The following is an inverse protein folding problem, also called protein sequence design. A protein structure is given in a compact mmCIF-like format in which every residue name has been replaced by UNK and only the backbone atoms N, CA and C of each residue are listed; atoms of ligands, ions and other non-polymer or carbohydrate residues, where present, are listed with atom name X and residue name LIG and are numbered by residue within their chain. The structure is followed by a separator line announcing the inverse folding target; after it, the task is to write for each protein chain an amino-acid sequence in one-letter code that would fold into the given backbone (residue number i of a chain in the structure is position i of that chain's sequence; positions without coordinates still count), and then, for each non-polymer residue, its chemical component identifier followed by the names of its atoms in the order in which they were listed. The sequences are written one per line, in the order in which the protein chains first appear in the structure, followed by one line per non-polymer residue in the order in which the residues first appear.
data_IF_081297574470
#
_entry.id   IF_081297574470
#
_cell.length_a   1.000
_cell.length_b   1.000
_cell.length_c   1.000
_cell.angle_alpha   90.00
_cell.angle_beta   90.00
_cell.angle_gamma   90.00
#
_symmetry.space_group_name_H-M   'P 1'
#
loop_
_entity.id
_entity.type
_entity.pdbx_description
1 polymer ?
#
# COMPACT_ATOMS: atom_id res chain seq x y z
N UNK A 1 6.56 18.48 -36.29
CA UNK A 1 7.64 18.47 -35.72
C UNK A 1 7.06 19.91 -34.97
N UNK A 2 6.54 20.02 -34.63
CA UNK A 2 5.78 21.56 -34.01
C UNK A 2 5.30 21.47 -32.53
N UNK A 3 4.73 20.08 -31.76
CA UNK A 3 4.50 19.69 -30.31
C UNK A 3 6.06 19.88 -29.59
N UNK A 4 7.62 20.08 -30.43
CA UNK A 4 8.56 19.48 -29.26
C UNK A 4 9.03 20.93 -28.74
N UNK A 5 8.66 21.77 -29.73
CA UNK A 5 9.26 23.00 -29.11
C UNK A 5 8.99 24.43 -27.88
N UNK A 6 6.98 23.71 -27.64
CA UNK A 6 6.54 24.41 -26.43
C UNK A 6 7.01 23.29 -25.06
N UNK A 7 7.90 22.39 -25.01
CA UNK A 7 7.60 21.46 -24.17
C UNK A 7 9.50 21.77 -23.54
N UNK A 8 10.01 22.41 -24.43
CA UNK A 8 11.74 22.56 -24.19
C UNK A 8 12.07 24.13 -23.75
N UNK A 9 10.60 24.82 -24.16
CA UNK A 9 11.41 26.38 -23.56
C UNK A 9 10.98 26.87 -22.23
N UNK A 10 10.08 25.71 -21.51
CA UNK A 10 10.05 25.79 -19.75
C UNK A 10 11.12 24.65 -18.75
N UNK A 11 12.32 24.94 -19.62
CA UNK A 11 13.51 24.50 -18.91
C UNK A 11 14.05 25.81 -18.60
N UNK A 12 13.72 26.69 -18.52
CA UNK A 12 14.29 28.00 -17.76
C UNK A 12 14.77 27.41 -16.17
N UNK A 13 15.89 27.11 -16.07
CA UNK A 13 16.79 26.59 -14.95
C UNK A 13 16.33 27.86 -13.66
N UNK A 14 15.19 27.31 -13.02
CA UNK A 14 14.66 27.70 -11.67
C UNK A 14 15.84 28.03 -11.06
N UNK A 15 16.29 28.92 -10.76
CA UNK A 15 17.43 29.36 -9.66
C UNK A 15 17.03 28.67 -8.55
N UNK A 16 18.33 27.74 -7.06
CA UNK A 16 18.40 27.73 -6.40
C UNK A 16 17.38 28.84 -5.14
N UNK A 17 18.20 30.29 -5.44
CA UNK A 17 17.36 31.52 -4.97
C UNK A 17 15.85 31.57 -4.33
N UNK A 18 15.22 30.71 -5.95
CA UNK A 18 13.89 31.12 -6.37
C UNK A 18 12.76 29.94 -5.78
N UNK A 19 13.44 29.06 -5.47
CA UNK A 19 13.31 27.98 -5.21
C UNK A 19 13.11 28.21 -3.43
N UNK A 20 14.41 28.90 -2.79
CA UNK A 20 14.26 29.12 -1.23
C UNK A 20 13.24 29.98 -1.18
N UNK A 21 12.85 31.21 -2.16
CA UNK A 21 12.03 31.69 -1.63
C UNK A 21 9.99 31.72 -1.85
N UNK A 22 10.30 30.96 -2.72
CA UNK A 22 8.76 30.19 -2.83
C UNK A 22 8.71 28.89 -1.54
N UNK A 23 9.83 28.02 -1.28
CA UNK A 23 9.71 27.56 -0.08
C UNK A 23 9.47 27.81 1.25
N UNK A 24 9.96 28.88 0.96
CA UNK A 24 9.65 30.17 2.53
C UNK A 24 8.17 30.43 2.40
N UNK A 25 6.93 30.74 1.44
CA UNK A 25 5.94 31.08 0.99
C UNK A 25 4.69 29.82 1.27
N UNK A 26 5.38 28.79 0.64
CA UNK A 26 5.16 27.52 0.80
C UNK A 26 5.32 27.15 2.22
N UNK A 27 5.72 27.06 2.89
CA UNK A 27 6.25 26.61 4.38
C UNK A 27 5.19 27.76 5.34
N UNK A 28 4.70 29.27 4.71
CA UNK A 28 3.50 29.73 5.71
C UNK A 28 2.38 29.20 5.07
N UNK A 29 1.88 28.51 4.00
CA UNK A 29 0.76 28.30 3.75
C UNK A 29 0.00 26.64 3.54
N UNK A 30 1.38 26.05 3.63
CA UNK A 30 1.08 24.11 3.55
C UNK A 30 2.05 23.82 4.26
N UNK A 31 1.66 23.02 5.27
CA UNK A 31 2.79 21.51 5.66
C UNK A 31 2.87 20.56 4.56
N UNK A 32 4.03 20.38 3.97
CA UNK A 32 4.26 19.08 3.42
C UNK A 32 4.83 18.45 4.24
N UNK A 33 4.54 16.98 3.81
CA UNK A 33 5.25 15.80 4.43
C UNK A 33 5.30 14.89 3.17
N UNK A 34 6.75 14.29 2.78
CA UNK A 34 6.89 12.93 2.26
C UNK A 34 6.79 11.89 3.62
N UNK A 35 5.90 11.01 2.68
CA UNK A 35 5.50 9.40 3.03
C UNK A 35 6.18 8.57 2.18
N UNK A 36 6.90 7.45 2.96
CA UNK A 36 7.40 6.17 2.06
C UNK A 36 6.65 5.03 2.57
N UNK A 37 5.98 3.72 2.29
CA UNK A 37 5.18 3.06 2.64
C UNK A 37 4.53 1.90 1.34
N UNK A 38 4.22 0.82 2.26
CA UNK A 38 3.35 0.07 0.92
C UNK A 38 2.04 1.05 0.38
N UNK A 39 1.85 0.57 -1.02
CA UNK A 39 0.28 0.76 -1.41
C UNK A 39 -0.08 -0.19 -2.18
N UNK A 40 -1.17 -0.27 -1.77
CA UNK A 40 -2.23 -1.48 -2.70
C UNK A 40 -1.37 -1.24 -4.34
N UNK A 41 -1.54 -2.60 -4.60
CA UNK A 41 -0.80 -2.92 -6.01
C UNK A 41 0.23 -2.11 -6.62
N UNK A 42 1.12 -2.12 -5.63
CA UNK A 42 2.50 -1.85 -6.13
C UNK A 42 3.27 -2.52 -5.92
N UNK A 43 3.65 -3.57 -6.48
CA UNK A 43 4.86 -4.77 -5.75
C UNK A 43 6.11 -4.27 -4.90
N UNK A 44 6.65 -2.75 -4.92
CA UNK A 44 7.49 -2.10 -3.78
C UNK A 44 6.80 -1.29 -3.48
N UNK A 45 7.41 -0.30 -2.20
CA UNK A 45 7.07 0.54 -1.60
C UNK A 45 7.29 1.64 -2.10
N UNK A 46 6.04 2.77 -1.93
CA UNK A 46 5.83 3.71 -3.13
C UNK A 46 6.05 5.06 -2.19
N UNK A 47 6.05 6.53 -2.80
CA UNK A 47 6.35 7.61 -2.21
C UNK A 47 4.68 7.98 -2.36
N UNK A 48 4.36 9.23 -0.98
CA UNK A 48 3.66 9.52 -1.34
C UNK A 48 3.67 11.31 -0.58
N UNK A 49 2.98 12.27 -1.10
CA UNK A 49 3.47 12.95 -0.48
C UNK A 49 2.04 13.86 0.38
N UNK A 50 2.25 14.49 1.38
CA UNK A 50 1.09 14.31 2.25
C UNK A 50 0.83 16.26 2.49
N UNK A 51 -0.53 17.11 2.61
CA UNK A 51 -0.42 17.87 2.35
C UNK A 51 -1.28 18.49 3.67
N UNK A 52 -0.92 19.52 4.18
CA UNK A 52 -1.85 19.89 5.34
C UNK A 52 -1.82 21.36 5.11
N UNK A 53 -3.15 22.04 4.98
CA UNK A 53 -3.17 23.27 4.69
C UNK A 53 -3.28 24.31 6.37
N UNK A 54 -2.37 25.56 6.23
CA UNK A 54 -2.04 26.21 7.56
C UNK A 54 -3.15 27.40 7.22
N UNK A 55 -3.39 27.84 5.99
CA UNK A 55 -4.38 28.77 5.56
C UNK A 55 -5.82 28.59 6.69
N UNK A 56 -6.17 27.11 6.59
CA UNK A 56 -7.40 27.08 7.37
C UNK A 56 -7.69 25.83 8.38
N UNK A 57 -7.79 26.15 9.24
CA UNK A 57 -6.89 24.95 10.20
C UNK A 57 -8.43 24.08 10.38
N UNK A 58 -9.58 23.90 9.70
CA UNK A 58 -10.19 22.48 9.11
C UNK A 58 -9.87 21.93 8.56
N UNK A 59 -9.12 22.66 7.51
CA UNK A 59 -9.14 21.63 6.01
C UNK A 59 -8.52 20.26 5.94
N UNK A 60 -9.11 19.02 5.56
CA UNK A 60 -8.64 17.65 5.77
C UNK A 60 -7.12 18.24 5.21
N UNK A 61 -6.33 17.05 6.03
CA UNK A 61 -5.14 16.74 5.48
C UNK A 61 -5.51 16.21 3.61
N UNK A 62 -4.36 15.98 2.16
CA UNK A 62 -4.30 15.71 1.10
C UNK A 62 -3.69 14.81 1.34
N UNK A 63 -3.46 13.56 0.85
CA UNK A 63 -2.20 12.57 0.67
C UNK A 63 -2.38 12.09 -0.85
N UNK A 64 -1.42 12.20 -1.86
CA UNK A 64 -1.38 11.80 -2.86
C UNK A 64 0.00 11.03 -3.57
N UNK A 65 -0.15 9.96 -4.12
CA UNK A 65 0.99 9.21 -4.70
C UNK A 65 1.74 10.17 -5.20
N UNK A 66 3.08 9.87 -5.31
CA UNK A 66 4.31 10.74 -6.41
C UNK A 66 3.95 10.64 -7.90
N UNK A 67 3.55 9.35 -8.06
CA UNK A 67 3.28 9.05 -9.59
C UNK A 67 2.19 9.35 -10.21
N UNK A 68 0.96 10.01 -9.28
CA UNK A 68 0.03 10.41 -9.40
C UNK A 68 0.01 12.01 -9.74
N UNK A 69 1.37 12.52 -9.11
CA UNK A 69 1.78 14.02 -9.42
C UNK A 69 2.22 14.00 -10.56
N UNK A 70 3.16 13.21 -10.89
CA UNK A 70 4.14 13.15 -12.52
C UNK A 70 3.15 13.18 -13.43
N UNK A 71 2.04 12.12 -13.29
CA UNK A 71 1.07 12.16 -14.11
C UNK A 71 0.54 12.87 -15.14
N UNK A 72 0.22 13.77 -14.73
CA UNK A 72 -0.44 15.60 -14.93
C UNK A 72 -1.49 15.36 -15.26
N UNK A 73 -2.65 14.81 -14.25
CA UNK A 73 -3.81 15.04 -14.47
C UNK A 73 -4.36 16.68 -14.54
N UNK A 74 -4.62 17.32 -15.14
CA UNK A 74 -5.32 18.46 -14.65
C UNK A 74 -6.18 19.25 -13.34
N UNK A 75 -6.97 17.65 -13.71
CA UNK A 75 -7.91 17.73 -12.11
C UNK A 75 -7.62 17.79 -11.00
N UNK A 76 -6.30 17.02 -10.91
CA UNK A 76 -5.71 16.60 -9.71
C UNK A 76 -4.71 18.34 -9.20
N UNK A 77 -3.92 18.43 -10.35
CA UNK A 77 -3.20 20.17 -10.39
C UNK A 77 -4.02 20.55 -9.48
N UNK A 78 -5.18 21.19 -10.41
CA UNK A 78 -6.63 22.07 -9.70
C UNK A 78 -6.87 21.90 -8.14
N UNK A 79 -7.35 20.74 -8.06
CA UNK A 79 -7.45 20.69 -6.81
C UNK A 79 -6.24 20.82 -5.73
N UNK A 80 -4.85 20.29 -6.19
CA UNK A 80 -3.85 20.41 -5.68
C UNK A 80 -3.47 22.52 -4.75
N UNK A 81 -4.12 22.73 -6.39
CA UNK A 81 -3.74 24.51 -6.28
C UNK A 81 -4.71 25.15 -5.50
N UNK A 82 -5.81 24.35 -5.35
CA UNK A 82 -6.73 24.98 -4.84
C UNK A 82 -7.13 25.15 -3.23
N UNK A 83 -6.30 23.91 -2.60
CA UNK A 83 -6.60 22.91 -1.21
C UNK A 83 -4.66 24.07 -0.50
N UNK A 84 -3.76 24.05 -1.63
CA UNK A 84 -2.63 24.46 -1.73
C UNK A 84 -2.72 26.18 -1.59
N UNK A 85 -3.55 26.55 -1.92
CA UNK A 85 -3.64 28.24 -2.27
C UNK A 85 -2.19 29.01 -3.35
N UNK A 86 -2.31 27.67 -4.36
CA UNK A 86 -0.87 27.80 -5.25
C UNK A 86 -1.64 28.21 -6.35
N UNK A 87 -0.43 28.92 -7.35
CA UNK A 87 -0.95 29.16 -8.79
C UNK A 87 -0.49 27.97 -9.29
N UNK A 88 -1.01 28.16 -10.59
CA UNK A 88 -0.46 27.37 -11.80
C UNK A 88 0.96 27.33 -12.25
N UNK A 89 1.88 28.08 -11.92
CA UNK A 89 3.16 28.48 -12.25
C UNK A 89 3.98 27.39 -10.97
N UNK A 90 3.65 27.59 -9.68
CA UNK A 90 4.06 26.97 -8.68
C UNK A 90 3.92 25.63 -8.34
N UNK A 91 3.08 25.43 -8.92
CA UNK A 91 3.20 23.47 -9.18
C UNK A 91 4.71 23.19 -9.67
N UNK A 92 5.14 23.64 -10.28
CA UNK A 92 6.53 23.16 -10.82
C UNK A 92 7.64 23.19 -9.11
N UNK A 93 7.28 24.35 -9.01
CA UNK A 93 8.07 24.74 -7.70
C UNK A 93 8.13 23.26 -6.57
N UNK A 94 6.37 23.24 -6.34
CA UNK A 94 5.84 22.01 -5.70
C UNK A 94 6.90 20.91 -5.61
N UNK A 95 7.01 20.60 -7.11
CA UNK A 95 7.72 19.11 -7.64
C UNK A 95 8.83 19.05 -7.09
N UNK A 96 9.42 20.34 -7.40
CA UNK A 96 11.04 20.42 -6.84
C UNK A 96 11.50 20.39 -5.49
N UNK A 97 10.22 21.02 -4.33
CA UNK A 97 10.29 21.64 -3.39
C UNK A 97 10.75 19.39 -2.58
N UNK A 98 9.11 18.90 -3.55
CA UNK A 98 9.39 17.18 -3.28
C UNK A 98 10.31 16.78 -3.50
N UNK A 99 10.97 16.93 -4.35
CA UNK A 99 12.71 16.40 -4.89
C UNK A 99 13.55 16.61 -4.23
N UNK A 100 13.61 17.53 -3.08
CA UNK A 100 14.44 18.18 -2.71
C UNK A 100 14.31 17.61 -1.07
N UNK A 101 13.22 17.11 -0.64
CA UNK A 101 12.73 16.25 0.62
C UNK A 101 13.30 15.43 0.57
N UNK A 102 13.06 14.38 -1.15
CA UNK A 102 13.62 13.39 -1.00
C UNK A 102 14.77 12.97 -0.98
N UNK A 103 16.09 14.20 -1.46
CA UNK A 103 17.70 14.24 -1.58
C UNK A 103 18.24 14.73 -0.14
N UNK A 104 16.83 14.75 0.50
CA UNK A 104 17.59 15.07 2.12
C UNK A 104 16.81 14.37 2.83
N UNK A 105 16.57 13.14 1.96
CA UNK A 105 15.99 12.24 3.45
C UNK A 105 15.33 12.36 4.40
N UNK A 106 14.34 13.69 3.61
CA UNK A 106 13.17 13.73 4.95
C UNK A 106 11.75 13.49 4.98
N UNK A 107 11.94 12.01 5.25
CA UNK A 107 10.67 11.29 4.87
C UNK A 107 10.48 10.75 6.19
N UNK A 108 8.73 10.47 6.35
CA UNK A 108 8.25 9.63 7.21
C UNK A 108 7.43 8.29 6.59
N UNK A 109 8.13 7.20 7.68
CA UNK A 109 8.06 5.76 7.10
C UNK A 109 6.49 5.19 7.31
N UNK A 110 5.40 4.96 6.36
CA UNK A 110 4.59 4.46 7.03
C UNK A 110 4.30 2.76 7.07
N UNK A 111 3.47 2.03 7.65
CA UNK A 111 3.27 0.81 7.04
C UNK A 111 2.23 0.48 6.05
N UNK A 112 1.46 1.74 6.00
CA UNK A 112 0.50 1.58 4.64
C UNK A 112 -0.03 3.12 4.05
N UNK A 113 0.40 3.43 3.15
CA UNK A 113 -0.10 4.69 2.12
C UNK A 113 -1.02 4.97 2.13
N UNK A 114 -2.29 3.65 1.97
CA UNK A 114 -3.24 3.62 1.66
C UNK A 114 -4.26 4.14 2.70
N UNK A 115 -3.95 3.34 4.25
CA UNK A 115 -4.23 3.83 5.20
C UNK A 115 -4.48 5.43 5.79
N UNK A 116 -2.81 5.88 5.13
CA UNK A 116 -3.35 7.39 5.40
C UNK A 116 -3.79 8.72 4.51
N UNK A 117 -4.10 7.78 3.31
CA UNK A 117 -5.21 8.44 2.24
C UNK A 117 -6.76 8.04 2.72
N UNK A 118 -7.08 6.95 3.14
CA UNK A 118 -8.51 6.87 3.60
C UNK A 118 -8.59 6.38 5.34
N UNK A 119 -8.31 7.64 6.11
CA UNK A 119 -8.33 7.06 7.77
C UNK A 119 -10.21 6.49 8.06
N UNK A 120 -9.99 5.37 8.07
CA UNK A 120 -11.48 4.94 8.57
C UNK A 120 -10.90 3.87 9.67
N UNK A 121 -11.39 3.91 10.86
CA UNK A 121 -11.56 2.75 12.13
C UNK A 121 -11.49 1.97 11.45
N UNK A 122 -12.30 1.07 10.22
CA UNK A 122 -11.90 -0.11 9.84
C UNK A 122 -10.92 -0.56 9.10
N UNK A 123 -10.05 0.57 8.77
CA UNK A 123 -8.71 0.36 8.03
C UNK A 123 -7.89 0.29 8.45
N UNK A 124 -7.61 0.77 10.03
CA UNK A 124 -6.92 0.33 11.12
C UNK A 124 -6.98 -0.28 11.94
N UNK A 125 -7.97 -0.96 12.01
CA UNK A 125 -8.04 -2.71 12.55
C UNK A 125 -8.12 -3.80 11.47
N UNK A 126 -7.81 -3.52 10.14
CA UNK A 126 -7.53 -3.86 9.61
C UNK A 126 -6.11 -4.15 8.95
N UNK A 127 -5.28 -3.24 8.88
CA UNK A 127 -3.55 -3.05 9.12
C UNK A 127 -3.38 -3.98 10.48
N UNK A 128 -4.20 -3.37 11.68
CA UNK A 128 -3.48 -4.25 12.77
C UNK A 128 -3.57 -5.65 12.53
N UNK A 129 -4.67 -5.88 12.05
CA UNK A 129 -5.01 -7.78 11.95
C UNK A 129 -4.14 -8.13 10.84
N UNK A 130 -3.83 -7.52 9.97
CA UNK A 130 -3.22 -8.37 8.65
C UNK A 130 -1.60 -8.09 9.23
N UNK A 131 -1.02 -7.67 9.85
CA UNK A 131 0.33 -7.41 10.54
C UNK A 131 0.50 -8.59 11.90
N UNK A 132 -0.50 -8.59 12.67
CA UNK A 132 -0.71 -9.71 13.31
C UNK A 132 -0.36 -11.11 12.66
N UNK A 133 -1.67 -11.68 11.54
CA UNK A 133 -1.47 -12.46 10.39
C UNK A 133 -0.16 -12.59 9.66
N UNK A 134 0.30 -11.82 9.24
CA UNK A 134 1.82 -11.51 8.79
C UNK A 134 2.97 -11.86 9.80
N UNK A 135 3.07 -11.70 11.00
CA UNK A 135 3.45 -11.85 11.54
C UNK A 135 3.51 -13.20 11.81
N UNK A 136 2.50 -14.13 12.34
CA UNK A 136 2.52 -15.28 12.42
C UNK A 136 2.97 -16.27 11.40
N UNK A 137 2.31 -16.05 10.21
CA UNK A 137 2.81 -16.56 9.11
C UNK A 137 4.33 -16.83 8.89
N UNK A 138 5.15 -15.65 9.19
CA UNK A 138 6.35 -15.45 9.48
C UNK A 138 7.15 -16.00 10.44
N UNK A 139 6.62 -16.34 11.75
CA UNK A 139 7.13 -17.25 13.00
C UNK A 139 6.72 -18.79 12.63
N UNK A 140 5.63 -19.07 11.97
CA UNK A 140 5.42 -20.53 11.71
C UNK A 140 5.42 -20.83 10.39
N UNK A 141 6.37 -20.25 9.14
CA UNK A 141 6.54 -20.73 7.97
C UNK A 141 6.48 -22.35 7.61
N UNK A 142 6.99 -22.93 8.44
CA UNK A 142 7.14 -24.27 8.39
C UNK A 142 5.57 -24.93 8.21
N UNK A 143 4.77 -24.25 8.79
CA UNK A 143 3.35 -25.50 8.92
C UNK A 143 2.29 -24.61 7.41
N UNK A 144 3.40 -23.65 6.44
CA UNK A 144 2.60 -23.40 5.05
C UNK A 144 3.66 -23.86 4.24
N UNK A 145 3.22 -25.44 3.55
CA UNK A 145 3.98 -25.86 2.52
C UNK A 145 3.74 -25.43 0.80
N UNK A 146 4.59 -25.33 0.81
CA UNK A 146 4.57 -24.74 -0.65
C UNK A 146 3.85 -25.69 -1.72
N UNK A 147 2.95 -25.03 -2.83
CA UNK A 147 1.95 -26.02 -3.33
C UNK A 147 2.57 -26.77 -4.29
N UNK A 148 4.16 -26.41 -5.17
CA UNK A 148 5.05 -26.90 -5.77
C UNK A 148 5.60 -28.10 -5.52
N UNK A 149 5.95 -28.09 -3.90
CA UNK A 149 6.79 -29.22 -3.45
C UNK A 149 6.15 -30.46 -2.25
N UNK A 150 4.91 -29.71 -1.84
CA UNK A 150 4.03 -30.29 -0.95
C UNK A 150 2.60 -30.34 -1.18
N UNK A 151 1.81 -31.49 -0.28
CA UNK A 151 0.63 -31.75 -0.25
C UNK A 151 -0.19 -30.81 1.00
N UNK A 152 -1.12 -30.56 0.92
CA UNK A 152 -2.12 -29.75 2.52
C UNK A 152 -2.34 -31.11 3.05
N UNK A 153 -1.75 -30.84 4.31
CA UNK A 153 -2.41 -32.02 5.64
C UNK A 153 -3.17 -31.26 6.69
N UNK A 154 -3.95 -31.96 7.30
CA UNK A 154 -4.81 -31.82 8.53
C UNK A 154 -4.52 -30.58 9.61
N UNK A 155 -2.90 -30.41 9.59
CA UNK A 155 -2.18 -29.99 10.86
C UNK A 155 -1.28 -28.44 9.97
N UNK A 156 -1.77 -28.54 8.91
CA UNK A 156 -1.14 -27.23 8.13
C UNK A 156 -1.80 -26.12 8.09
N UNK A 157 -1.52 -24.94 8.66
CA UNK A 157 -2.29 -23.69 8.74
C UNK A 157 -2.82 -23.28 7.08
N UNK A 158 -1.98 -23.50 6.16
CA UNK A 158 -2.37 -22.69 5.24
C UNK A 158 -1.85 -23.23 4.10
N UNK A 159 -1.31 -22.64 2.87
CA UNK A 159 -0.48 -23.21 1.80
C UNK A 159 0.44 -22.00 0.68
N UNK A 160 1.52 -22.32 0.77
CA UNK A 160 2.11 -20.63 -0.10
C UNK A 160 2.03 -21.20 -1.83
N UNK A 161 1.10 -20.23 -2.21
CA UNK A 161 0.70 -20.02 -3.53
C UNK A 161 1.99 -19.45 -4.32
N UNK A 162 2.96 -19.93 -4.45
CA UNK A 162 4.23 -19.14 -5.14
C UNK A 162 3.96 -19.67 -6.46
N UNK A 163 2.66 -19.55 -7.11
CA UNK A 163 2.74 -19.56 -9.14
C UNK A 163 2.00 -18.07 -9.86
N UNK A 164 2.61 -18.57 -10.95
CA UNK A 164 2.26 -17.33 -11.72
C UNK A 164 0.65 -17.15 -11.96
N UNK A 165 0.07 -18.66 -11.59
CA UNK A 165 -1.44 -18.42 -11.55
C UNK A 165 -2.20 -17.52 -10.29
N UNK A 166 -1.32 -17.22 -9.20
CA UNK A 166 -2.38 -16.44 -8.40
C UNK A 166 -1.56 -15.21 -7.65
N UNK A 167 -0.03 -15.13 -8.22
CA UNK A 167 0.77 -14.30 -8.35
C UNK A 167 2.07 -14.57 -7.24
N UNK A 168 2.66 -13.67 -7.18
CA UNK A 168 3.58 -13.69 -6.09
C UNK A 168 3.02 -13.62 -5.45
N UNK A 169 4.03 -13.93 -3.62
CA UNK A 169 3.77 -13.90 -2.36
C UNK A 169 2.70 -13.92 -1.87
N UNK A 170 1.76 -14.87 -1.90
CA UNK A 170 0.75 -15.28 -2.15
C UNK A 170 0.72 -16.54 -0.85
N UNK A 171 -0.54 -16.84 0.12
CA UNK A 171 -0.31 -17.68 0.78
C UNK A 171 -1.84 -17.72 0.73
N UNK A 172 -2.65 -19.06 0.81
CA UNK A 172 -3.62 -19.43 1.02
C UNK A 172 -4.22 -20.01 2.43
N UNK A 173 -5.08 -19.43 2.91
CA UNK A 173 -5.27 -19.42 4.72
C UNK A 173 -6.33 -19.80 4.86
N UNK A 174 -6.78 -21.15 5.45
CA UNK A 174 -8.42 -21.54 5.43
C UNK A 174 -8.99 -20.53 6.57
N UNK A 175 -10.09 -20.99 6.76
CA UNK A 175 -11.38 -19.83 7.62
C UNK A 175 -10.91 -20.11 8.87
N UNK A 176 -10.75 -21.21 8.81
CA UNK A 176 -10.28 -22.23 10.24
C UNK A 176 -9.50 -21.69 11.17
N UNK A 177 -8.11 -21.34 10.73
CA UNK A 177 -6.98 -20.68 10.85
C UNK A 177 -7.13 -19.56 10.97
N UNK A 178 -7.58 -18.96 9.67
CA UNK A 178 -7.50 -17.47 9.79
C UNK A 178 -8.27 -16.93 11.44
N UNK A 179 -9.63 -17.50 11.93
CA UNK A 179 -10.51 -17.30 13.29
C UNK A 179 -9.22 -17.93 14.39
N UNK A 180 -8.48 -18.74 14.19
CA UNK A 180 -7.24 -19.07 15.12
C UNK A 180 -6.38 -18.06 15.50
N UNK A 181 -6.04 -17.52 14.66
CA UNK A 181 -4.91 -16.80 14.26
C UNK A 181 -5.70 -15.26 14.97
N UNK A 182 -6.62 -14.69 14.76
CA UNK A 182 -7.27 -13.72 15.17
C UNK A 182 -7.37 -14.27 16.60
N UNK A 183 -7.74 -14.71 16.65
CA UNK A 183 -8.15 -15.32 18.69
C UNK A 183 -9.46 -14.93 18.71
N UNK A 184 -10.45 -15.37 17.42
CA UNK A 184 -11.64 -14.92 17.61
C UNK A 184 -12.56 -16.29 17.10
N UNK A 185 -13.46 -16.38 18.56
CA UNK A 185 -14.98 -17.58 18.33
C UNK A 185 -15.40 -17.90 16.69
N UNK A 186 -16.10 -18.73 16.24
CA UNK A 186 -16.56 -19.07 15.16
C UNK A 186 -17.89 -18.89 15.61
N UNK A 187 -18.57 -17.43 16.09
CA UNK A 187 -19.77 -17.27 16.11
C UNK A 187 -20.23 -15.88 14.70
N UNK A 188 -21.55 -16.22 14.88
CA UNK A 188 -22.15 -15.31 13.68
C UNK A 188 -21.26 -13.33 13.61
N UNK A 189 -21.16 -13.08 14.73
CA UNK A 189 -20.76 -11.57 15.36
C UNK A 189 -19.35 -11.43 14.73
N UNK A 190 -18.38 -12.75 15.10
CA UNK A 190 -17.18 -12.75 14.40
C UNK A 190 -17.43 -12.73 12.69
N UNK A 191 -18.34 -13.87 12.57
CA UNK A 191 -18.27 -14.11 10.94
C UNK A 191 -18.79 -12.59 10.39
N UNK A 192 -19.48 -12.32 10.76
CA UNK A 192 -19.64 -11.00 10.35
C UNK A 192 -18.64 -9.68 10.55
N UNK A 193 -18.02 -9.58 11.23
CA UNK A 193 -16.52 -8.99 11.60
C UNK A 193 -15.42 -9.15 10.57
N UNK A 194 -15.15 -10.78 10.20
CA UNK A 194 -14.31 -11.30 9.55
C UNK A 194 -14.92 -10.93 7.97
N UNK A 195 -15.93 -10.73 7.23
CA UNK A 195 -16.62 -10.20 6.26
C UNK A 195 -16.47 -9.02 6.01
N UNK A 196 -16.47 -7.64 7.16
CA UNK A 196 -15.77 -6.66 6.97
C UNK A 196 -14.40 -6.51 6.91
N UNK A 197 -13.78 -7.28 7.97
CA UNK A 197 -12.37 -7.39 7.49
C UNK A 197 -12.02 -8.03 5.69
N UNK A 198 -12.41 -8.75 5.37
CA UNK A 198 -11.75 -8.93 4.01
C UNK A 198 -12.34 -8.22 3.05
N UNK A 199 -13.61 -7.42 3.41
CA UNK A 199 -13.68 -6.18 2.60
C UNK A 199 -12.67 -5.29 2.49
N UNK A 200 -12.53 -4.86 3.88
CA UNK A 200 -11.06 -3.91 4.22
C UNK A 200 -9.73 -4.22 3.14
N UNK A 201 -9.47 -5.56 3.76
CA UNK A 201 -8.18 -6.44 3.27
C UNK A 201 -8.20 -6.34 0.91
N UNK A 202 -9.61 -6.15 0.85
CA UNK A 202 -9.73 -5.97 -0.57
C UNK A 202 -9.56 -5.22 -0.61
N UNK A 203 -10.24 -3.77 -0.18
CA UNK A 203 -9.57 -2.58 -0.69
C UNK A 203 -7.94 -2.01 -0.35
N UNK A 204 -7.44 -2.88 0.74
CA UNK A 204 -6.02 -2.61 1.27
C UNK A 204 -5.25 -3.06 0.46
N UNK A 205 -6.01 -4.53 -0.53
CA UNK A 205 -5.31 -4.75 -1.29
C UNK A 205 -4.21 -6.25 -1.10
N UNK A 206 -4.49 -6.25 0.53
CA UNK A 206 -3.78 -7.85 1.14
C UNK A 206 -4.63 -9.10 0.68
N UNK A 207 -5.99 -8.81 0.52
CA UNK A 207 -6.96 -9.90 -0.17
C UNK A 207 -7.16 -10.10 -1.76
N UNK A 208 -6.77 -11.05 -2.38
CA UNK A 208 -7.14 -11.59 -3.60
C UNK A 208 -8.60 -11.43 -3.74
N UNK A 209 -9.48 -10.88 -4.02
CA UNK A 209 -10.79 -10.97 -4.66
C UNK A 209 -10.96 -12.09 -5.33
N UNK A 210 -11.81 -13.26 -5.35
CA UNK A 210 -11.95 -14.07 -5.79
C UNK A 210 -12.83 -13.75 -6.90
N UNK A 211 -12.34 -13.59 -8.59
CA UNK A 211 -12.48 -13.75 -9.45
C UNK A 211 -13.65 -15.09 -9.41
N UNK A 212 -15.03 -14.89 -10.03
CA UNK A 212 -15.65 -16.52 -9.85
C UNK A 212 -15.20 -17.72 -10.68
N UNK A 213 -14.33 -17.66 -11.85
CA UNK A 213 -13.74 -17.76 -13.21
C UNK A 213 -12.42 -18.52 -12.73
N UNK A 214 -11.44 -18.25 -11.66
CA UNK A 214 -10.37 -18.48 -11.68
C UNK A 214 -10.12 -19.06 -10.17
N UNK A 215 -11.40 -19.58 -9.57
CA UNK A 215 -10.85 -20.35 -8.00
C UNK A 215 -11.59 -21.76 -8.40
N UNK A 216 -12.93 -21.65 -9.30
CA UNK A 216 -13.29 -23.02 -9.87
C UNK A 216 -12.02 -23.80 -10.72
N UNK A 217 -10.87 -23.42 -10.70
CA UNK A 217 -10.27 -24.19 -11.76
C UNK A 217 -8.87 -24.37 -10.21
N UNK A 218 -9.12 -25.59 -9.65
CA UNK A 218 -7.74 -26.22 -8.99
C UNK A 218 -7.42 -25.59 -8.15
N UNK A 219 -7.81 -25.04 -6.60
CA UNK A 219 -6.20 -25.12 -5.36
C UNK A 219 -7.08 -26.93 -5.30
N UNK A 220 -6.36 -28.20 -5.49
CA UNK A 220 -6.86 -29.48 -5.09
C UNK A 220 -6.94 -29.05 -3.33
N UNK A 221 -7.22 -28.73 -2.49
CA UNK A 221 -7.14 -29.18 -1.23
C UNK A 221 -8.72 -28.87 -0.42
N UNK A 222 -9.58 -29.95 -1.06
CA UNK A 222 -10.48 -30.41 -0.97
C UNK A 222 -11.55 -29.59 -0.45
N UNK A 223 -12.98 -29.55 0.08
CA UNK A 223 -14.23 -28.63 0.02
C UNK A 223 -13.91 -27.64 0.48
N UNK A 224 -12.76 -26.91 1.76
CA UNK A 224 -12.67 -26.28 2.06
C UNK A 224 -12.21 -24.79 1.83
N UNK A 225 -12.81 -23.79 1.97
CA UNK A 225 -12.59 -22.33 1.77
C UNK A 225 -11.25 -21.51 2.40
N UNK A 226 -10.49 -21.06 0.84
CA UNK A 226 -9.44 -20.29 1.50
C UNK A 226 -9.77 -18.96 1.10
N UNK A 227 -9.07 -17.91 2.15
CA UNK A 227 -8.28 -16.85 1.92
C UNK A 227 -7.30 -16.56 1.03
N UNK A 228 -7.11 -15.81 0.24
CA UNK A 228 -5.52 -15.43 -0.72
C UNK A 228 -4.97 -14.40 -0.34
N UNK A 229 -4.07 -14.53 0.52
CA UNK A 229 -3.82 -13.33 1.50
C UNK A 229 -2.14 -13.15 0.95
N UNK A 230 -1.65 -11.89 0.83
CA UNK A 230 -1.10 -11.19 -0.10
C UNK A 230 -0.03 -11.15 1.07
N UNK A 231 1.39 -11.80 1.24
CA UNK A 231 2.39 -11.59 2.23
C UNK A 231 3.44 -10.83 1.91
N UNK A 232 3.71 -9.99 2.60
CA UNK A 232 5.00 -8.98 2.22
C UNK A 232 6.33 -10.00 2.35
N UNK A 233 7.53 -9.55 1.79
CA UNK A 233 8.63 -10.51 1.83
C UNK A 233 8.44 -11.53 1.68
N UNK A 234 7.45 -12.63 1.69
CA UNK A 234 7.06 -13.85 1.66
C UNK A 234 8.80 -14.56 1.04
N UNK A 235 8.79 -14.04 -0.21
CA UNK A 235 10.52 -14.95 -0.94
C UNK A 235 11.63 -14.77 -0.18
N UNK A 236 11.79 -13.73 0.80
CA UNK A 236 13.04 -13.43 1.72
C UNK A 236 12.49 -14.34 2.93
N UNK A 237 11.27 -14.61 3.50
CA UNK A 237 11.37 -15.10 5.05
C UNK A 237 11.31 -16.55 4.16
N UNK A 238 11.07 -17.13 3.39
CA UNK A 238 11.11 -18.46 2.84
C UNK A 238 12.38 -19.04 2.55
N UNK A 239 13.93 -17.85 2.00
CA UNK A 239 15.36 -18.44 1.82
C UNK A 239 15.72 -18.59 3.44
N UNK A 240 15.14 -17.52 4.48
CA UNK A 240 15.93 -17.75 6.26
C UNK A 240 15.06 -18.99 6.54
N UNK A 241 14.21 -19.49 5.98
CA UNK A 241 13.45 -20.97 6.86
C UNK A 241 14.60 -21.64 6.41
N UNK A 242 14.61 -21.74 4.92
CA UNK A 242 15.81 -22.84 4.79
C UNK A 242 16.69 -23.25 5.46
N UNK A 243 17.44 -21.76 5.84
CA UNK A 243 18.74 -21.75 7.00
C UNK A 243 19.12 -21.99 8.36
N UNK A 244 17.95 -22.56 8.20
CA UNK A 244 16.98 -22.57 10.22
C UNK A 244 17.29 -24.11 10.01
N UNK A 245 17.22 -25.32 9.37
CA UNK A 245 17.15 -26.16 9.06
C UNK A 245 18.84 -27.08 8.59
N UNK A 246 19.56 -26.40 8.32
CA UNK A 246 20.83 -27.29 7.97
C UNK A 246 21.72 -27.10 9.78
#
# INVERSE_FOLDING_TARGET
MEKSERFEQEKRGISSSEVKTFEQELAGQVNIKLIYGDYPNEPNPVFAVQFQSKLTEDQPTITILESELLTNTKEKQLKLIQHCGLDINQYHHLLMHINELKKNRCITMVPSIYAVMNPCAEFEEGVELYEKLHGNIQSQIHHYPLLSTGTFQPNDLGMILNTKAYGQNVVAVTTDTLYKLLDWDQNSENKNRLQNLCEAWVDLGYLIKPSKERYNKWIPLGKQRFYLIKIRNLEQMLRRGDTKNE
#
